data_IF_826322686769
#
_entry.id   IF_826322686769
#
_cell.length_a   1.000
_cell.length_b   1.000
_cell.length_c   1.000
_cell.angle_alpha   90.00
_cell.angle_beta   90.00
_cell.angle_gamma   90.00
#
_symmetry.space_group_name_H-M   'P 1'
#
loop_
_entity.id
_entity.type
_entity.pdbx_description
1 polymer ?
#
# COMPACT_ATOMS: atom_id res chain seq x y z
N UNK A 1 24.32 8.67 2.30
CA UNK A 1 23.98 8.65 4.15
C UNK A 1 23.05 8.03 5.16
N UNK A 2 23.29 7.46 5.99
CA UNK A 2 21.37 7.64 6.60
C UNK A 2 21.50 8.97 7.42
N UNK A 3 19.95 9.40 7.49
CA UNK A 3 19.16 10.46 7.83
C UNK A 3 19.75 10.39 9.36
N UNK A 4 20.46 11.85 9.54
CA UNK A 4 20.62 12.32 10.85
C UNK A 4 19.40 11.92 12.05
N UNK A 5 19.62 11.53 13.51
CA UNK A 5 18.29 11.70 14.15
C UNK A 5 17.69 12.88 14.51
N UNK A 6 18.13 13.76 13.78
CA UNK A 6 17.63 15.17 14.43
C UNK A 6 16.83 16.07 13.42
N UNK A 7 17.58 15.29 11.94
CA UNK A 7 16.84 15.82 10.49
C UNK A 7 15.64 14.88 10.02
N UNK A 8 16.01 13.65 11.29
CA UNK A 8 14.59 12.54 11.03
C UNK A 8 13.48 12.96 11.57
N UNK A 9 14.10 13.25 13.32
CA UNK A 9 12.64 14.21 13.92
C UNK A 9 12.28 14.95 13.68
N UNK A 10 12.76 16.16 13.01
CA UNK A 10 12.83 17.01 12.24
C UNK A 10 11.46 17.04 11.17
N UNK A 11 12.48 15.88 10.10
CA UNK A 11 10.63 15.48 9.16
C UNK A 11 9.64 14.68 9.80
N UNK A 12 9.75 14.09 10.57
CA UNK A 12 8.51 13.25 11.52
C UNK A 12 7.62 14.47 11.90
N UNK A 13 8.05 15.30 12.69
CA UNK A 13 7.40 16.73 12.99
C UNK A 13 6.99 17.08 12.16
N UNK A 14 7.22 17.38 11.01
CA UNK A 14 6.53 18.02 9.69
C UNK A 14 5.57 17.35 9.11
N UNK A 15 5.88 16.06 9.11
CA UNK A 15 4.61 14.85 8.49
C UNK A 15 3.30 15.33 9.67
N UNK A 16 3.83 14.83 10.54
CA UNK A 16 2.84 14.68 11.75
C UNK A 16 1.85 16.40 11.96
N UNK A 17 2.75 17.16 11.87
CA UNK A 17 1.65 18.53 11.20
C UNK A 17 1.18 18.69 10.34
N UNK A 18 1.37 18.09 8.46
CA UNK A 18 0.70 17.97 7.87
C UNK A 18 -0.35 17.42 7.82
N UNK A 19 -0.48 16.26 8.71
CA UNK A 19 -1.03 14.70 8.44
C UNK A 19 -2.07 15.15 9.50
N UNK A 20 -1.94 16.21 10.11
CA UNK A 20 -3.01 16.75 11.61
C UNK A 20 -3.73 18.19 10.92
N UNK A 21 -3.32 19.21 10.14
CA UNK A 21 -3.80 19.99 9.57
C UNK A 21 -4.17 20.05 8.23
N UNK A 22 -3.17 20.26 7.07
CA UNK A 22 -3.68 20.24 5.67
C UNK A 22 -3.88 19.25 5.52
N UNK A 23 -3.54 17.58 6.08
CA UNK A 23 -4.10 16.23 5.68
C UNK A 23 -5.42 16.04 5.76
N UNK A 24 -5.39 16.77 7.26
CA UNK A 24 -7.54 15.89 7.64
C UNK A 24 -7.95 17.17 6.50
N UNK A 25 -8.03 18.67 6.24
CA UNK A 25 -8.74 19.51 4.97
C UNK A 25 -8.98 18.39 3.66
N UNK A 26 -7.52 17.91 3.30
CA UNK A 26 -7.77 17.02 2.03
C UNK A 26 -8.90 16.03 2.40
N UNK A 27 -8.62 15.26 3.81
CA UNK A 27 -9.41 13.88 4.14
C UNK A 27 -10.91 14.61 4.31
N UNK A 28 -11.18 15.21 4.39
CA UNK A 28 -12.58 15.89 4.39
C UNK A 28 -13.21 16.28 2.86
N UNK A 29 -11.87 16.78 1.94
CA UNK A 29 -12.69 17.24 0.54
C UNK A 29 -12.88 15.74 -0.06
N UNK A 30 -12.25 14.86 0.21
CA UNK A 30 -12.14 13.50 -0.45
C UNK A 30 -13.30 12.85 0.26
N UNK A 31 -13.67 13.02 1.24
CA UNK A 31 -15.25 12.04 1.88
C UNK A 31 -16.00 12.93 1.48
N UNK A 32 -16.24 14.45 1.03
CA UNK A 32 -17.29 14.93 0.57
C UNK A 32 -17.66 14.46 -1.28
N UNK A 33 -16.38 14.74 -2.05
CA UNK A 33 -16.03 14.76 -3.28
C UNK A 33 -16.29 13.39 -3.70
N UNK A 34 -15.54 11.87 -3.10
CA UNK A 34 -14.96 10.79 -3.29
C UNK A 34 -14.10 10.84 -4.54
N UNK A 35 -13.22 11.73 -4.53
CA UNK A 35 -12.29 11.59 -5.59
C UNK A 35 -10.86 12.49 -4.67
N UNK A 36 -9.59 11.96 -4.80
CA UNK A 36 -8.36 12.67 -4.63
C UNK A 36 -7.99 13.96 -5.41
N UNK A 37 -8.47 15.09 -4.56
CA UNK A 37 -8.03 16.35 -5.30
C UNK A 37 -6.23 16.11 -5.86
N UNK A 38 -6.31 17.01 -7.52
CA UNK A 38 -4.93 16.92 -7.89
C UNK A 38 -4.00 17.80 -6.65
N UNK A 39 -4.42 19.01 -6.74
CA UNK A 39 -3.67 19.75 -5.27
C UNK A 39 -2.57 18.81 -4.40
N UNK A 40 -3.43 17.85 -3.94
CA UNK A 40 -2.87 16.82 -2.80
C UNK A 40 -1.68 15.89 -3.34
N UNK A 41 -1.84 15.69 -4.65
CA UNK A 41 -0.48 15.50 -5.38
C UNK A 41 0.48 16.10 -5.53
N UNK A 42 0.20 17.32 -6.25
CA UNK A 42 1.52 18.39 -5.81
C UNK A 42 1.79 18.67 -4.11
N UNK A 43 0.98 19.07 -3.74
CA UNK A 43 1.23 19.21 -2.19
C UNK A 43 2.21 17.86 -1.54
N UNK A 44 1.97 16.80 -1.81
CA UNK A 44 3.04 15.57 -1.10
C UNK A 44 4.16 15.46 -2.00
N UNK A 45 4.23 15.83 -3.36
CA UNK A 45 5.28 15.98 -4.71
C UNK A 45 6.15 17.18 -3.83
N UNK A 46 5.37 18.80 -3.83
CA UNK A 46 6.40 19.60 -3.50
C UNK A 46 6.88 19.50 -2.20
N UNK A 47 6.25 18.44 -0.94
CA UNK A 47 7.15 18.33 -0.05
C UNK A 47 8.01 17.08 -0.02
N UNK A 48 8.04 16.24 -1.37
CA UNK A 48 8.94 15.55 -1.37
C UNK A 48 8.80 14.18 -0.43
N UNK A 49 7.39 13.82 -0.30
CA UNK A 49 6.83 12.91 0.51
C UNK A 49 6.17 11.38 -0.50
N UNK A 50 6.29 12.07 -1.71
CA UNK A 50 6.19 10.83 -2.86
C UNK A 50 7.58 9.94 -3.12
N UNK A 51 9.12 10.29 -2.59
CA UNK A 51 10.03 9.40 -3.01
C UNK A 51 11.40 9.68 -1.06
N UNK A 52 10.42 9.81 -0.39
CA UNK A 52 11.31 9.44 0.96
C UNK A 52 12.37 8.28 1.41
N UNK A 53 11.77 7.63 0.73
CA UNK A 53 12.32 5.83 0.61
C UNK A 53 13.27 5.81 -0.60
N UNK A 54 13.20 6.62 -1.66
CA UNK A 54 14.26 6.25 -2.68
C UNK A 54 15.35 7.14 -2.58
N UNK A 55 16.46 6.29 -3.27
CA UNK A 55 17.77 7.06 -3.30
C UNK A 55 18.16 8.51 -3.44
N UNK A 56 18.95 9.07 -2.58
CA UNK A 56 19.46 10.36 -3.11
C UNK A 56 19.84 10.94 -4.66
N UNK A 57 20.64 9.68 -4.80
CA UNK A 57 20.97 9.47 -6.65
C UNK A 57 19.81 9.77 -7.82
N UNK A 58 18.84 9.39 -7.26
CA UNK A 58 17.14 8.91 -7.97
C UNK A 58 16.39 10.60 -7.80
N UNK A 59 16.59 11.60 -6.79
CA UNK A 59 16.38 12.54 -6.30
C UNK A 59 15.26 12.37 -4.67
N UNK A 60 15.26 11.26 -4.36
CA UNK A 60 14.92 10.60 -3.26
C UNK A 60 15.27 11.30 -1.80
N UNK A 61 15.43 11.11 -0.56
CA UNK A 61 15.31 11.25 0.51
C UNK A 61 16.76 10.35 1.23
N UNK A 62 16.34 9.04 0.43
CA UNK A 62 17.45 7.53 0.70
C UNK A 62 17.06 7.35 2.29
N UNK A 63 15.97 7.81 2.57
CA UNK A 63 15.70 6.76 4.50
C UNK A 63 15.72 5.69 4.61
N UNK A 64 15.99 4.76 5.15
CA UNK A 64 16.17 3.32 5.08
C UNK A 64 15.22 2.77 5.86
N UNK A 65 14.70 1.96 4.85
CA UNK A 65 12.95 1.40 5.13
C UNK A 65 12.62 1.26 6.41
N UNK A 66 12.88 0.85 7.46
CA UNK A 66 12.62 0.80 8.80
C UNK A 66 11.96 1.80 9.45
N UNK A 67 12.80 3.08 8.98
CA UNK A 67 12.61 4.89 9.44
C UNK A 67 11.77 5.67 8.38
N UNK A 68 11.65 4.82 6.96
CA UNK A 68 10.39 5.19 6.23
C UNK A 68 8.99 4.27 6.99
N UNK A 69 9.21 3.34 7.59
CA UNK A 69 7.94 2.73 8.24
C UNK A 69 7.34 3.57 9.29
N UNK A 70 8.54 4.40 10.15
CA UNK A 70 7.78 5.35 11.22
C UNK A 70 6.99 6.18 10.58
N UNK A 71 7.37 7.23 9.59
CA UNK A 71 6.88 7.90 8.97
C UNK A 71 5.54 7.62 8.09
N UNK A 72 5.97 6.13 7.53
CA UNK A 72 4.48 5.70 7.19
C UNK A 72 3.22 5.69 8.37
N UNK A 73 3.40 5.63 9.56
CA UNK A 73 2.71 5.29 10.58
C UNK A 73 2.10 6.30 10.92
N UNK A 74 2.35 7.70 10.46
CA UNK A 74 2.31 9.05 10.64
C UNK A 74 1.39 9.19 9.57
N UNK A 75 1.45 9.04 7.90
CA UNK A 75 0.69 9.05 6.86
C UNK A 75 -0.62 8.29 7.39
N UNK A 76 -0.47 7.36 7.58
CA UNK A 76 -2.08 6.69 7.79
C UNK A 76 -2.88 6.93 9.22
N UNK A 77 -2.36 7.89 10.23
CA UNK A 77 -3.20 8.89 10.59
C UNK A 77 -3.68 9.49 10.08
N UNK A 78 -4.16 10.08 8.96
CA UNK A 78 -5.04 10.96 8.18
C UNK A 78 -6.04 9.91 7.49
N UNK A 79 -6.08 10.20 6.04
CA UNK A 79 -7.02 9.32 5.09
C UNK A 79 -6.08 8.09 4.35
N UNK A 80 -7.32 6.95 4.53
CA UNK A 80 -6.73 6.17 3.88
C UNK A 80 -6.01 6.14 2.18
N UNK A 81 -6.83 7.47 1.54
CA UNK A 81 -6.45 7.31 0.12
C UNK A 81 -4.92 8.58 0.16
N UNK A 82 -5.07 9.31 1.62
CA UNK A 82 -3.35 9.87 1.38
C UNK A 82 -2.58 8.84 1.46
N UNK A 83 -2.25 7.86 2.46
CA UNK A 83 -1.58 7.02 2.95
C UNK A 83 -1.48 5.95 1.55
N UNK A 84 -2.23 5.72 0.54
CA UNK A 84 -2.08 4.63 -0.39
C UNK A 84 -1.35 5.37 -1.56
N UNK A 85 -1.94 7.06 -1.73
CA UNK A 85 -0.53 7.53 -2.68
C UNK A 85 0.85 7.56 -1.94
N UNK A 86 1.40 7.98 -0.65
CA UNK A 86 2.46 8.22 -0.53
C UNK A 86 3.32 6.52 -0.27
N UNK A 87 2.37 5.39 0.04
CA UNK A 87 2.65 3.62 -0.17
C UNK A 87 3.04 3.23 -1.51
N UNK A 88 2.24 3.87 -2.55
CA UNK A 88 2.18 3.61 -3.99
C UNK A 88 3.99 3.45 -4.49
N UNK A 89 3.94 5.45 -4.39
CA UNK A 89 4.66 5.74 -4.82
C UNK A 89 6.24 5.84 -4.41
N UNK A 90 6.55 5.24 -3.30
CA UNK A 90 7.77 5.17 -2.38
C UNK A 90 8.09 3.39 -2.50
N UNK A 91 6.86 3.07 -2.75
CA UNK A 91 6.97 1.49 -3.04
C UNK A 91 7.38 1.15 -4.40
N UNK A 92 6.65 1.11 -5.75
CA UNK A 92 6.72 0.62 -7.00
C UNK A 92 7.85 1.08 -7.42
N UNK A 93 8.46 2.38 -7.58
CA UNK A 93 9.65 2.29 -7.83
C UNK A 93 11.02 1.19 -8.11
N UNK A 94 11.29 0.49 -6.34
CA UNK A 94 11.77 -0.57 -6.54
C UNK A 94 11.45 -1.58 -7.47
N UNK A 95 10.55 -2.10 -7.61
CA UNK A 95 9.83 -2.99 -8.51
C UNK A 95 10.52 -2.61 -9.46
N UNK A 96 10.48 -1.50 -10.07
CA UNK A 96 11.12 -1.41 -11.83
C UNK A 96 12.66 -1.54 -11.41
N UNK A 97 13.05 -0.38 -10.73
CA UNK A 97 14.75 -0.32 -10.48
C UNK A 97 15.43 -2.05 -10.50
N UNK A 98 14.72 -2.74 -10.07
CA UNK A 98 14.90 -4.14 -9.73
C UNK A 98 16.01 -4.87 -10.55
N UNK A 99 15.71 -4.97 -12.10
CA UNK A 99 15.63 -5.78 -13.15
C UNK A 99 16.00 -4.45 -13.95
N UNK A 100 16.04 -3.42 -13.92
CA UNK A 100 15.89 -2.29 -15.05
C UNK A 100 16.99 -2.00 -15.30
N UNK A 101 17.21 -1.96 -16.70
CA UNK A 101 18.41 -1.35 -17.57
C UNK A 101 18.44 0.19 -16.96
N UNK A 102 19.72 0.26 -17.69
CA UNK A 102 19.83 2.07 -17.13
C UNK A 102 18.82 3.09 -18.08
N UNK A 103 18.98 2.47 -19.54
CA UNK A 103 17.64 3.32 -20.15
C UNK A 103 16.16 3.39 -19.39
N UNK A 104 15.89 2.24 -18.92
CA UNK A 104 14.48 2.07 -18.26
C UNK A 104 14.36 2.93 -16.78
N UNK A 105 15.47 2.98 -16.40
CA UNK A 105 15.70 3.75 -14.80
C UNK A 105 15.67 4.98 -15.25
N UNK A 106 16.18 5.78 -16.54
CA UNK A 106 16.10 7.31 -16.82
C UNK A 106 14.27 7.20 -17.77
N UNK A 107 13.51 6.37 -17.81
CA UNK A 107 12.39 6.25 -18.45
C UNK A 107 11.32 5.66 -17.64
N UNK A 108 11.77 5.13 -16.60
CA UNK A 108 10.17 5.24 -15.51
C UNK A 108 10.98 5.69 -14.10
N UNK A 109 12.15 5.01 -13.64
CA UNK A 109 12.33 4.87 -11.97
C UNK A 109 12.58 6.47 -11.71
N UNK A 110 13.05 7.22 -12.62
CA UNK A 110 13.85 9.31 -11.93
C UNK A 110 12.25 9.47 -11.98
N UNK A 111 11.65 9.54 -13.36
CA UNK A 111 10.30 10.48 -13.28
C UNK A 111 9.36 9.54 -12.57
N UNK A 112 9.18 8.87 -12.46
CA UNK A 112 8.40 7.91 -10.86
C UNK A 112 8.69 8.94 -9.69
N UNK A 113 10.34 8.81 -9.28
CA UNK A 113 10.37 8.86 -7.93
C UNK A 113 10.36 10.85 -7.90
N UNK A 114 10.56 11.39 -8.98
CA UNK A 114 10.28 12.98 -9.41
C UNK A 114 8.79 13.45 -8.67
N UNK A 115 8.11 12.16 -9.10
CA UNK A 115 6.33 12.36 -9.10
C UNK A 115 6.04 13.05 -10.72
N UNK A 116 7.03 12.82 -11.32
CA UNK A 116 6.33 13.18 -13.36
C UNK A 116 5.90 12.58 -13.28
N UNK A 117 5.53 10.93 -13.56
CA UNK A 117 5.09 10.19 -13.87
C UNK A 117 4.55 9.30 -12.67
N UNK A 118 3.11 8.33 -13.26
CA UNK A 118 2.45 7.42 -11.81
C UNK A 118 2.93 5.93 -12.29
N UNK A 119 2.62 4.97 -11.78
CA UNK A 119 3.15 3.70 -12.61
C UNK A 119 2.03 2.44 -11.17
N UNK A 120 1.08 2.62 -11.37
CA UNK A 120 0.28 1.29 -11.10
C UNK A 120 0.85 -0.02 -11.23
N UNK A 121 0.85 -1.04 -9.84
CA UNK A 121 0.80 -2.30 -9.98
C UNK A 121 -0.05 -3.42 -10.43
N UNK A 122 -0.01 -3.81 -11.39
CA UNK A 122 -0.97 -4.40 -12.52
C UNK A 122 -0.64 -5.90 -12.33
N UNK A 123 -0.72 -6.78 -11.08
CA UNK A 123 -0.76 -7.69 -11.27
C UNK A 123 -2.30 -8.64 -11.12
N UNK A 124 -3.09 -8.31 -10.01
CA UNK A 124 -4.75 -8.89 -10.36
C UNK A 124 -5.32 -9.32 -10.96
N UNK A 125 -6.33 -10.07 -12.07
CA UNK A 125 -6.94 -10.61 -12.80
C UNK A 125 -7.88 -11.14 -12.01
N UNK A 126 -9.23 -11.23 -12.85
CA UNK A 126 -10.68 -10.92 -12.17
C UNK A 126 -10.71 -12.77 -11.75
N UNK A 127 -9.88 -14.19 -11.78
CA UNK A 127 -10.18 -15.15 -11.86
C UNK A 127 -8.65 -15.55 -11.46
N UNK A 128 -7.86 -14.97 -10.81
CA UNK A 128 -6.18 -14.91 -10.62
C UNK A 128 -5.80 -13.82 -9.66
N UNK A 129 -5.18 -13.88 -8.39
CA UNK A 129 -4.83 -13.19 -7.42
C UNK A 129 -3.58 -12.95 -7.26
N UNK A 130 -2.86 -14.29 -7.60
CA UNK A 130 -1.55 -14.72 -6.70
C UNK A 130 -0.50 -14.46 -7.47
N UNK A 131 -0.79 -14.43 -8.74
CA UNK A 131 0.29 -14.46 -9.81
C UNK A 131 1.00 -15.55 -10.69
N UNK A 132 0.79 -16.70 -9.65
CA UNK A 132 1.16 -18.19 -10.00
C UNK A 132 0.08 -18.61 -11.30
N UNK A 133 -0.86 -17.88 -11.72
CA UNK A 133 -2.03 -18.48 -12.60
C UNK A 133 -2.49 -17.42 -13.04
N UNK A 134 -1.61 -16.37 -13.58
CA UNK A 134 -1.95 -15.30 -14.25
C UNK A 134 -2.26 -15.81 -15.79
N UNK A 135 -3.44 -15.35 -16.27
CA UNK A 135 -4.41 -15.73 -17.97
C UNK A 135 -3.98 -14.80 -18.64
N UNK A 136 -3.87 -13.39 -18.75
CA UNK A 136 -3.55 -12.68 -19.26
C UNK A 136 -1.83 -12.87 -20.12
N UNK A 137 -1.98 -12.83 -21.48
CA UNK A 137 -0.76 -13.76 -21.85
C UNK A 137 -0.04 -12.18 -22.84
N UNK A 138 1.18 -13.18 -23.73
CA UNK A 138 2.05 -12.29 -24.75
C UNK A 138 2.22 -13.03 -25.04
N UNK A 139 2.33 -12.68 -26.88
CA UNK A 139 2.95 -13.51 -28.09
C UNK A 139 4.16 -12.58 -28.13
N UNK A 140 4.90 -13.01 -28.62
CA UNK A 140 6.15 -12.16 -29.17
C UNK A 140 6.36 -11.71 -31.07
N UNK A 141 6.19 -10.94 -31.46
CA UNK A 141 6.74 -10.87 -32.94
C UNK A 141 8.08 -10.23 -32.92
N UNK A 142 8.60 -10.45 -33.42
CA UNK A 142 10.02 -9.68 -33.66
C UNK A 142 10.55 -8.92 -31.87
N UNK A 143 10.54 -7.28 -32.25
CA UNK A 143 10.81 -6.33 -31.37
C UNK A 143 9.21 -5.85 -29.81
N UNK A 144 8.21 -6.56 -30.43
CA UNK A 144 7.30 -6.50 -30.27
C UNK A 144 6.21 -7.24 -29.61
N UNK A 145 6.29 -7.08 -27.83
CA UNK A 145 4.98 -8.39 -27.62
C UNK A 145 3.65 -7.72 -27.90
N UNK A 146 2.67 -8.36 -28.37
CA UNK A 146 1.11 -8.64 -28.19
C UNK A 146 0.43 -8.69 -27.08
N UNK A 147 -0.23 -8.09 -26.38
CA UNK A 147 -0.46 -8.35 -25.04
C UNK A 147 -2.15 -8.33 -25.13
N UNK A 148 -2.55 -9.75 -24.41
CA UNK A 148 -3.84 -9.96 -24.22
C UNK A 148 -4.38 -10.52 -23.29
N UNK A 149 -5.22 -9.69 -22.77
CA UNK A 149 -5.66 -9.99 -21.13
C UNK A 149 -6.62 -8.95 -20.57
N UNK A 150 -7.08 -9.50 -19.26
CA UNK A 150 -7.83 -8.85 -18.11
C UNK A 150 -7.12 -8.57 -17.14
N UNK A 151 -7.11 -7.06 -16.25
CA UNK A 151 -6.90 -6.90 -14.94
C UNK A 151 -7.96 -6.40 -14.18
N UNK A 152 -7.66 -6.50 -12.77
CA UNK A 152 -8.83 -6.31 -11.79
C UNK A 152 -8.76 -4.99 -10.65
N UNK A 153 -9.47 -4.90 -10.00
CA UNK A 153 -8.90 -3.94 -8.63
C UNK A 153 -7.63 -3.38 -8.83
N UNK A 154 -7.30 -2.83 -9.91
CA UNK A 154 -6.14 -2.43 -10.19
C UNK A 154 -5.78 -0.36 -9.70
N UNK A 155 -5.49 -0.24 -8.44
CA UNK A 155 -5.41 1.02 -7.79
C UNK A 155 -4.75 1.70 -8.11
N UNK A 156 -5.63 2.93 -8.79
CA UNK A 156 -4.94 4.52 -9.23
C UNK A 156 -4.46 3.54 -10.61
N UNK A 157 -5.18 2.77 -11.43
CA UNK A 157 -5.18 2.29 -12.82
C UNK A 157 -5.83 3.00 -13.72
N UNK A 158 -6.88 4.15 -13.07
CA UNK A 158 -7.50 5.10 -13.94
C UNK A 158 -6.92 6.11 -14.23
N UNK A 159 -5.75 6.79 -13.14
CA UNK A 159 -5.07 7.70 -12.83
C UNK A 159 -3.72 7.59 -13.67
N UNK A 160 -3.24 6.89 -13.73
CA UNK A 160 -1.71 6.36 -14.06
C UNK A 160 -1.52 6.60 -15.37
N UNK A 161 0.19 7.03 -15.53
CA UNK A 161 0.21 6.98 -16.94
C UNK A 161 1.08 5.64 -17.76
N UNK A 162 1.57 4.89 -16.52
CA UNK A 162 2.22 3.44 -17.08
C UNK A 162 1.24 2.35 -15.87
N UNK A 163 1.24 1.34 -16.52
CA UNK A 163 1.05 0.01 -15.57
C UNK A 163 2.52 -0.83 -15.47
N UNK A 164 3.07 -1.25 -14.13
CA UNK A 164 3.28 -2.32 -13.98
C UNK A 164 2.81 -3.69 -14.34
N UNK A 165 3.01 -4.32 -15.08
CA UNK A 165 2.30 -5.47 -15.97
C UNK A 165 2.84 -6.31 -15.92
N UNK A 166 2.39 -7.23 -15.31
CA UNK A 166 2.84 -8.90 -15.06
C UNK A 166 1.59 -9.78 -15.98
N UNK A 167 2.23 -10.33 -16.68
CA UNK A 167 1.66 -11.30 -18.05
C UNK A 167 2.37 -12.68 -18.47
N UNK A 168 2.08 -13.67 -18.94
CA UNK A 168 2.35 -14.82 -18.97
C UNK A 168 2.77 -14.59 -20.90
N UNK A 169 4.39 -15.39 -21.05
CA UNK A 169 4.31 -16.18 -22.33
C UNK A 169 3.05 -16.74 -22.69
N UNK A 170 2.69 -16.96 -24.35
CA UNK A 170 1.88 -17.81 -24.94
C UNK A 170 2.44 -19.21 -25.03
N UNK A 171 1.75 -20.47 -24.45
CA UNK A 171 2.06 -21.63 -24.10
C UNK A 171 3.15 -21.85 -22.80
N UNK A 172 3.11 -21.38 -22.32
CA UNK A 172 3.70 -21.45 -21.33
C UNK A 172 3.07 -21.92 -19.65
N UNK A 173 3.96 -22.47 -18.70
CA UNK A 173 2.52 -22.41 -17.30
C UNK A 173 3.79 -22.20 -16.20
N UNK A 174 3.17 -22.13 -14.94
CA UNK A 174 4.14 -21.73 -13.97
C UNK A 174 4.84 -20.48 -13.62
N UNK A 175 5.74 -20.45 -13.14
CA UNK A 175 6.19 -18.96 -12.56
C UNK A 175 7.21 -18.52 -13.76
N UNK A 176 7.95 -19.54 -14.31
CA UNK A 176 8.85 -19.88 -15.81
C UNK A 176 8.79 -19.09 -16.86
N UNK A 177 7.31 -18.92 -17.37
CA UNK A 177 6.94 -17.97 -18.41
C UNK A 177 6.22 -16.40 -18.08
N UNK A 178 6.23 -16.34 -16.41
CA UNK A 178 5.64 -14.82 -16.43
C UNK A 178 6.92 -13.50 -16.47
N UNK A 179 6.35 -12.54 -17.33
CA UNK A 179 6.61 -11.57 -17.61
C UNK A 179 6.05 -10.51 -16.70
N UNK A 180 7.55 -9.09 -16.67
CA UNK A 180 7.03 -8.04 -16.06
C UNK A 180 7.47 -6.76 -17.33
N UNK A 181 5.90 -6.22 -17.37
CA UNK A 181 6.33 -4.96 -18.80
C UNK A 181 5.94 -3.76 -17.90
N UNK A 182 6.58 -2.68 -18.67
CA UNK A 182 6.03 -1.42 -18.54
C UNK A 182 4.92 -1.06 -19.59
N UNK A 183 4.03 -1.09 -19.15
CA UNK A 183 2.93 -0.43 -20.18
C UNK A 183 2.02 0.66 -20.12
N UNK A 184 2.33 1.36 -21.45
CA UNK A 184 2.01 2.98 -21.77
C UNK A 184 0.75 2.97 -21.40
N UNK A 185 0.08 3.73 -20.99
CA UNK A 185 -1.84 4.14 -20.72
C UNK A 185 -2.20 4.19 -22.04
N UNK A 186 -1.50 5.24 -23.50
CA UNK A 186 -2.12 5.14 -24.62
C UNK A 186 -2.08 4.33 -25.44
N UNK A 187 -1.53 3.08 -25.18
CA UNK A 187 -1.33 2.49 -25.92
C UNK A 187 -2.25 1.53 -26.77
N UNK A 188 -2.27 1.20 -28.19
CA UNK A 188 -3.30 0.76 -28.74
C UNK A 188 -4.17 -0.67 -28.31
N UNK A 189 -5.41 -0.54 -28.10
CA UNK A 189 -5.99 -1.79 -27.96
C UNK A 189 -6.21 -2.18 -26.60
N UNK A 190 -5.79 -0.91 -25.26
CA UNK A 190 -6.31 -0.73 -23.93
C UNK A 190 -7.53 -0.06 -24.25
N UNK A 191 -8.14 -1.21 -23.39
CA UNK A 191 -10.10 0.28 -22.33
C UNK A 191 -9.64 0.05 -20.77
N UNK A 192 -9.97 1.47 -20.58
CA UNK A 192 -9.92 1.62 -19.00
C UNK A 192 -11.14 1.84 -18.80
N UNK A 193 -11.79 1.01 -17.91
CA UNK A 193 -13.00 1.20 -16.79
C UNK A 193 -12.98 1.55 -15.76
N UNK A 194 -13.13 2.55 -15.14
CA UNK A 194 -13.28 2.71 -13.60
C UNK A 194 -14.48 1.74 -13.04
N UNK A 195 -14.03 0.77 -11.98
CA UNK A 195 -14.40 0.34 -11.42
C UNK A 195 -16.00 1.18 -10.31
N UNK A 196 -16.94 0.70 -10.06
CA UNK A 196 -17.61 1.55 -8.54
C UNK A 196 -16.89 1.68 -7.56
N UNK A 197 -17.72 2.68 -7.14
CA UNK A 197 -16.94 3.48 -5.54
C UNK A 197 -16.61 1.93 -4.33
N UNK A 198 -15.62 2.31 -3.45
CA UNK A 198 -15.14 1.49 -2.75
C UNK A 198 -16.22 1.59 -1.27
N UNK A 199 -16.18 0.83 -0.27
CA UNK A 199 -16.75 0.78 1.21
C UNK A 199 -16.10 2.06 1.81
N UNK A 200 -14.65 2.21 2.06
CA UNK A 200 -13.26 3.02 2.55
C UNK A 200 -12.47 2.95 1.72
N UNK A 201 -10.99 3.78 1.90
CA UNK A 201 -10.67 4.17 0.85
C UNK A 201 -10.85 4.69 -0.32
N UNK A 202 -11.95 5.70 -0.05
CA UNK A 202 -12.53 6.27 -1.18
C UNK A 202 -11.81 7.84 -1.69
N UNK A 203 -12.21 8.03 -3.17
CA UNK A 203 -11.19 8.32 -3.80
C UNK A 203 -10.50 8.28 -4.26
N UNK A 204 -9.83 7.02 -4.09
CA UNK A 204 -8.60 6.10 -4.96
C UNK A 204 -9.39 5.59 -6.04
N UNK A 205 -9.11 5.97 -6.78
CA UNK A 205 -9.37 5.34 -8.23
C UNK A 205 -9.02 3.64 -8.25
N UNK A 206 -9.85 2.94 -8.90
CA UNK A 206 -9.48 1.21 -9.11
C UNK A 206 -10.09 1.14 -10.61
N UNK A 207 -9.36 0.74 -11.10
CA UNK A 207 -9.38 0.11 -12.72
C UNK A 207 -9.68 -1.34 -12.96
N UNK A 208 -10.50 -2.09 -13.82
CA UNK A 208 -10.56 -2.90 -15.18
C UNK A 208 -10.10 -2.54 -16.19
N UNK A 209 -9.09 -3.08 -16.60
CA UNK A 209 -8.53 -2.89 -17.67
C UNK A 209 -8.13 -4.53 -18.55
N UNK A 210 -8.68 -3.99 -19.91
CA UNK A 210 -9.03 -4.87 -21.24
C UNK A 210 -7.45 -4.47 -22.13
N UNK A 211 -6.84 -5.46 -22.41
CA UNK A 211 -5.63 -5.50 -23.29
C UNK A 211 -6.40 -6.16 -24.42
N UNK A 212 -6.16 -5.39 -26.12
CA UNK A 212 -6.86 -6.64 -26.97
C UNK A 212 -5.24 -6.67 -28.27
N UNK A 213 -4.45 -7.66 -28.35
CA UNK A 213 -3.48 -7.24 -29.12
C UNK A 213 -2.57 -6.22 -28.79
N UNK A 214 -2.39 -5.72 -27.69
CA UNK A 214 -1.80 -4.06 -26.96
C UNK A 214 0.03 -4.58 -27.37
N UNK A 215 0.45 -3.61 -28.27
CA UNK A 215 1.55 -3.43 -29.29
C UNK A 215 2.01 -2.95 -27.61
N UNK A 216 3.20 -4.16 -27.09
CA UNK A 216 4.02 -3.97 -26.17
C UNK A 216 5.63 -3.55 -26.46
N UNK A 217 6.59 -2.71 -26.77
CA UNK A 217 7.98 -2.99 -27.03
C UNK A 217 8.88 -3.63 -26.02
N UNK A 218 9.64 -4.93 -26.68
CA UNK A 218 10.50 -5.84 -25.47
C UNK A 218 11.63 -5.35 -25.15
N UNK A 219 11.84 -3.74 -25.05
CA UNK A 219 12.69 -2.89 -24.58
C UNK A 219 12.03 -1.94 -23.49
N UNK A 220 10.62 -2.82 -22.99
CA UNK A 220 9.76 -1.89 -21.89
C UNK A 220 9.54 -3.23 -20.82
N UNK A 221 9.93 -4.76 -20.85
CA UNK A 221 10.38 -5.52 -20.32
C UNK A 221 11.14 -5.50 -19.18
N UNK A 222 10.88 -5.39 -18.43
CA UNK A 222 12.05 -5.64 -16.99
C UNK A 222 12.67 -6.92 -16.88
N UNK A 223 13.44 -7.13 -16.77
CA UNK A 223 14.30 -8.37 -16.04
C UNK A 223 14.42 -9.44 -17.47
N UNK A 224 14.57 -10.47 -17.69
CA UNK A 224 14.49 -11.92 -18.70
C UNK A 224 12.81 -12.17 -18.62
N UNK A 225 12.55 -12.90 -19.76
CA UNK A 225 11.18 -13.73 -19.39
C UNK A 225 11.64 -14.77 -18.79
N UNK A 226 10.15 -15.25 -18.23
CA UNK A 226 10.39 -15.81 -16.43
C UNK A 226 10.71 -15.04 -15.49
N UNK A 227 11.23 -13.87 -15.36
CA UNK A 227 11.56 -13.35 -14.24
C UNK A 227 10.51 -12.51 -13.69
N UNK A 228 8.96 -12.37 -14.42
CA UNK A 228 8.12 -11.30 -13.92
C UNK A 228 7.58 -12.02 -12.77
N UNK A 229 7.05 -12.66 -11.78
CA UNK A 229 7.00 -12.77 -10.35
C UNK A 229 8.05 -12.73 -9.83
N UNK A 230 9.14 -12.66 -10.10
CA UNK A 230 10.69 -12.13 -9.10
C UNK A 230 10.50 -11.00 -8.78
N UNK A 231 10.14 -10.15 -10.00
CA UNK A 231 9.46 -8.37 -10.00
C UNK A 231 8.95 -8.13 -8.92
N UNK A 232 7.39 -9.14 -9.07
CA UNK A 232 6.70 -8.97 -8.51
C UNK A 232 6.56 -8.88 -6.75
N UNK A 233 7.44 -9.98 -6.66
CA UNK A 233 7.12 -10.66 -4.97
C UNK A 233 8.26 -9.54 -4.35
N UNK A 234 9.48 -9.91 -4.84
CA UNK A 234 10.93 -9.33 -4.37
C UNK A 234 10.63 -7.77 -4.29
N UNK A 235 10.34 -7.01 -5.46
CA UNK A 235 10.18 -5.50 -5.64
C UNK A 235 9.38 -5.10 -4.82
N UNK A 236 8.56 -5.90 -4.81
CA UNK A 236 7.47 -5.26 -4.47
C UNK A 236 6.45 -5.69 -3.19
N UNK A 237 5.90 -6.73 -3.26
CA UNK A 237 4.66 -7.09 -2.10
C UNK A 237 5.69 -7.65 -0.94
N UNK A 238 6.98 -8.05 -0.75
CA UNK A 238 7.25 -8.55 0.25
C UNK A 238 7.46 -7.13 1.63
N UNK A 239 7.73 -6.33 0.59
CA UNK A 239 8.18 -4.74 1.40
C UNK A 239 6.79 -4.05 1.50
N UNK A 240 5.67 -4.04 0.16
CA UNK A 240 4.24 -3.71 0.70
C UNK A 240 3.41 -4.20 1.90
N UNK A 241 3.66 -5.44 1.88
CA UNK A 241 3.46 -6.22 3.05
C UNK A 241 3.53 -5.73 4.61
N UNK A 242 4.62 -5.33 4.71
CA UNK A 242 5.13 -4.26 5.95
C UNK A 242 4.84 -3.28 6.11
N UNK A 243 4.97 -2.73 4.90
CA UNK A 243 4.35 -0.93 5.35
C UNK A 243 3.31 -1.09 5.10
N UNK A 244 1.65 -2.23 5.18
CA UNK A 244 0.45 -1.72 4.79
C UNK A 244 0.44 -2.52 6.46
N UNK A 245 1.19 -3.30 7.07
CA UNK A 245 1.67 -3.46 8.16
C UNK A 245 1.08 -1.84 9.40
N UNK A 246 2.49 -1.71 8.78
CA UNK A 246 2.90 -0.12 9.46
C UNK A 246 1.62 0.53 9.73
N UNK A 247 0.85 0.74 8.12
CA UNK A 247 -0.06 1.42 8.10
C UNK A 247 -1.51 0.69 8.96
N UNK A 248 -2.15 -0.50 9.17
CA UNK A 248 -2.70 -0.60 10.04
C UNK A 248 -2.76 -0.03 11.83
N UNK A 249 -1.08 -0.27 11.90
CA UNK A 249 -0.36 0.99 13.29
C UNK A 249 -0.87 1.78 12.88
N UNK A 250 -0.74 2.71 11.97
CA UNK A 250 -0.95 4.14 12.29
C UNK A 250 -2.36 4.46 12.42
N UNK A 251 -3.11 4.00 11.35
CA UNK A 251 -4.84 4.04 11.50
C UNK A 251 -5.12 3.43 13.21
N UNK A 252 -5.16 2.24 13.55
CA UNK A 252 -5.29 1.91 14.82
C UNK A 252 -4.73 2.70 16.02
N UNK A 253 -3.52 3.99 15.86
CA UNK A 253 -3.33 4.80 16.64
C UNK A 253 -4.29 5.46 16.81
N UNK A 254 -4.56 6.40 15.54
CA UNK A 254 -5.72 7.52 15.37
C UNK A 254 -6.87 7.23 15.71
N UNK A 255 -7.24 6.02 15.54
CA UNK A 255 -8.95 5.45 16.05
C UNK A 255 -8.77 5.04 17.52
N UNK A 256 -7.77 4.86 18.38
CA UNK A 256 -7.16 4.78 19.73
C UNK A 256 -7.40 6.36 20.50
N UNK A 257 -6.68 7.60 19.85
CA UNK A 257 -6.73 8.74 19.69
C UNK A 257 -8.45 9.37 20.34
N UNK A 258 -9.09 9.24 19.13
CA UNK A 258 -10.02 9.53 18.86
C UNK A 258 -11.21 8.77 20.35
N UNK A 259 -11.02 7.77 20.14
CA UNK A 259 -11.38 6.94 21.48
C UNK A 259 -11.38 7.57 22.95
N UNK A 260 -9.85 7.97 23.02
CA UNK A 260 -9.77 8.24 24.27
C UNK A 260 -10.09 9.72 24.42
N UNK A 261 -10.13 10.58 23.51
CA UNK A 261 -10.30 11.89 23.52
C UNK A 261 -12.06 11.99 24.03
N UNK A 262 -12.49 10.99 23.16
CA UNK A 262 -14.19 10.73 23.67
C UNK A 262 -14.56 10.49 24.82
N UNK A 263 -14.14 9.42 25.41
CA UNK A 263 -13.92 8.78 26.72
C UNK A 263 -13.79 9.50 27.66
N UNK A 264 -12.90 11.05 27.34
CA UNK A 264 -12.50 11.78 28.49
C UNK A 264 -13.42 12.92 28.74
N UNK A 265 -14.88 13.18 27.64
CA UNK A 265 -15.44 14.37 27.58
C UNK A 265 -16.83 13.52 27.93
N UNK A 266 -17.16 12.68 27.22
CA UNK A 266 -18.46 11.87 26.82
C UNK A 266 -18.94 11.50 28.36
N UNK A 267 -20.38 11.77 29.09
CA UNK A 267 -20.61 11.53 30.28
C UNK A 267 -21.60 10.54 30.05
N UNK A 268 -22.16 9.66 30.77
CA UNK A 268 -23.23 8.97 30.74
C UNK A 268 -23.53 8.44 32.55
N UNK A 269 -24.71 8.91 32.52
CA UNK A 269 -25.31 8.09 34.06
C UNK A 269 -23.96 8.65 35.20
N UNK A 270 -24.10 10.22 34.82
CA UNK A 270 -22.87 11.21 36.19
C UNK A 270 -21.76 10.62 36.62
N UNK A 271 -21.13 9.71 35.18
CA UNK A 271 -19.55 10.01 34.92
C UNK A 271 -19.21 9.57 33.74
N UNK A 272 -18.04 10.48 33.49
CA UNK A 272 -16.85 9.82 32.30
C UNK A 272 -16.70 8.52 31.47
N UNK A 273 -16.64 8.48 30.42
CA UNK A 273 -16.90 7.23 30.18
C UNK A 273 -15.60 6.85 30.24
N UNK A 274 -14.39 7.32 30.25
CA UNK A 274 -12.77 6.69 30.70
C UNK A 274 -13.17 6.50 32.51
N UNK A 275 -13.86 6.80 33.63
CA UNK A 275 -13.94 6.40 34.93
C UNK A 275 -14.96 5.34 34.40
N UNK A 276 -15.06 4.05 33.58
CA UNK A 276 -15.84 3.01 33.34
C UNK A 276 -14.56 2.08 33.53
N UNK A 277 -15.20 1.13 34.24
CA UNK A 277 -13.43 -0.03 34.29
C UNK A 277 -13.64 -0.89 32.60
N UNK A 278 -14.94 -0.88 32.39
CA UNK A 278 -14.61 -1.75 31.13
C UNK A 278 -14.23 -0.91 29.48
N UNK A 279 -14.62 0.45 29.66
CA UNK A 279 -13.96 1.05 29.24
C UNK A 279 -12.52 1.37 28.88
N UNK A 280 -12.16 1.64 30.25
CA UNK A 280 -10.58 2.11 30.62
C UNK A 280 -10.06 0.62 30.05
N UNK A 281 -10.59 -0.76 30.54
CA UNK A 281 -9.54 -1.96 29.67
C UNK A 281 -9.67 -1.70 28.60
N UNK A 282 -10.68 -1.87 27.64
CA UNK A 282 -10.32 -2.10 26.39
C UNK A 282 -9.84 -1.01 25.67
N UNK A 283 -8.90 0.11 25.98
CA UNK A 283 -8.13 1.42 25.86
C UNK A 283 -6.57 0.80 26.18
N UNK A 284 -6.99 0.12 27.16
CA UNK A 284 -5.41 -0.53 27.77
C UNK A 284 -5.11 -1.72 26.71
N UNK A 285 -6.18 -2.69 26.57
CA UNK A 285 -5.54 -3.66 25.60
C UNK A 285 -5.61 -3.55 24.09
N UNK A 286 -6.12 -2.09 23.19
CA UNK A 286 -5.81 -1.84 22.42
C UNK A 286 -4.38 -1.18 22.22
N UNK A 287 -3.96 -0.70 23.19
CA UNK A 287 -2.76 0.01 23.69
C UNK A 287 -1.78 -0.80 23.28
N UNK A 288 -1.91 -2.39 23.98
CA UNK A 288 -1.05 -3.53 24.32
C UNK A 288 -0.84 -4.11 22.82
N UNK A 289 -2.22 -3.98 22.44
CA UNK A 289 -1.94 -4.75 21.11
C UNK A 289 -1.58 -4.22 19.38
N UNK A 290 -1.39 -2.45 19.52
CA UNK A 290 -0.85 -1.74 18.58
C UNK A 290 0.43 -1.43 18.68
N UNK A 291 0.89 -1.37 20.09
CA UNK A 291 2.39 -1.39 20.30
C UNK A 291 2.78 -3.05 20.18
N UNK A 292 2.29 -4.34 19.83
CA UNK A 292 3.14 -5.44 19.91
C UNK A 292 3.01 -5.63 18.27
N UNK A 293 2.04 -5.22 17.56
CA UNK A 293 2.04 -5.19 16.25
C UNK A 293 3.24 -4.17 15.49
N UNK A 294 3.22 -3.41 16.03
CA UNK A 294 4.23 -2.43 15.66
C UNK A 294 5.59 -2.95 15.84
N UNK A 295 5.70 -3.26 17.13
CA UNK A 295 7.24 -3.50 16.77
C UNK A 295 7.56 -5.18 16.19
N UNK A 296 6.95 -6.10 15.70
CA UNK A 296 6.69 -7.08 14.98
C UNK A 296 6.87 -6.35 13.60
N UNK A 297 6.49 -5.14 12.96
CA UNK A 297 6.34 -5.22 11.98
C UNK A 297 7.86 -4.37 11.74
N UNK A 298 8.11 -3.35 12.30
CA UNK A 298 9.71 -3.24 12.84
C UNK A 298 10.87 -4.29 12.86
N UNK A 299 10.42 -5.51 13.42
CA UNK A 299 11.67 -6.33 13.45
C UNK A 299 11.55 -7.20 11.72
N UNK A 300 10.31 -7.25 11.24
CA UNK A 300 10.29 -7.88 10.04
C UNK A 300 10.45 -6.96 9.10
N UNK A 301 10.93 -5.20 9.09
CA UNK A 301 11.48 -4.42 8.32
C UNK A 301 13.23 -5.04 8.44
N UNK A 302 13.15 -5.04 9.85
CA UNK A 302 14.95 -4.78 10.12
C UNK A 302 15.49 -5.83 9.61
N UNK A 303 14.77 -7.19 9.80
CA UNK A 303 15.29 -8.42 8.83
C UNK A 303 14.93 -8.86 7.76
N UNK A 304 14.12 -7.57 7.07
CA UNK A 304 14.51 -7.26 5.85
C UNK A 304 15.84 -6.83 5.04
N UNK A 305 15.98 -5.53 5.59
CA UNK A 305 16.91 -5.11 5.93
C UNK A 305 18.35 -5.53 5.86
N UNK A 306 18.54 -6.38 6.86
CA UNK A 306 19.54 -7.37 6.84
C UNK A 306 19.17 -8.71 5.40
N UNK A 307 18.66 -8.40 4.97
CA UNK A 307 18.67 -9.62 3.67
C UNK A 307 18.20 -11.40 4.38
N UNK A 308 17.54 -10.87 5.57
CA UNK A 308 17.37 -12.26 5.83
C UNK A 308 16.18 -13.06 5.43
N UNK A 309 16.89 -14.75 4.88
CA UNK A 309 16.01 -15.31 5.00
C UNK A 309 14.23 -15.78 5.19
N UNK A 310 14.45 -15.39 6.10
CA UNK A 310 12.60 -15.71 6.92
C UNK A 310 12.14 -14.06 6.82
N UNK A 311 13.00 -12.58 5.82
CA UNK A 311 11.67 -11.79 5.85
C UNK A 311 10.50 -11.85 5.01
N UNK A 312 10.41 -12.89 4.48
CA UNK A 312 9.60 -12.66 3.42
C UNK A 312 8.07 -13.49 4.40
N UNK A 313 8.36 -14.65 5.19
CA UNK A 313 7.51 -15.18 6.28
C UNK A 313 7.33 -13.96 7.33
N UNK A 314 8.60 -13.57 7.96
CA UNK A 314 8.11 -12.37 8.97
C UNK A 314 7.13 -11.20 7.98
N UNK A 315 7.60 -10.83 6.86
CA UNK A 315 6.75 -9.53 6.63
C UNK A 315 4.79 -10.34 6.48
N UNK A 316 4.79 -11.24 6.26
CA UNK A 316 3.51 -12.09 6.38
C UNK A 316 2.77 -12.01 7.64
N UNK A 317 3.79 -12.81 8.60
CA UNK A 317 3.42 -12.85 10.18
C UNK A 317 2.78 -11.21 10.68
N UNK A 318 3.83 -10.11 10.41
CA UNK A 318 3.50 -8.96 10.46
C UNK A 318 2.29 -8.32 10.18
N UNK A 319 1.82 -8.24 8.70
CA UNK A 319 0.82 -8.25 7.84
C UNK A 319 -0.34 -8.89 8.69
N UNK A 320 -0.47 -10.23 9.22
CA UNK A 320 -1.37 -11.04 9.48
C UNK A 320 -2.11 -10.10 11.01
N UNK A 321 -1.02 -10.24 11.63
CA UNK A 321 -0.96 -9.52 13.01
C UNK A 321 -1.50 -8.46 13.26
N UNK A 322 -1.21 -7.20 12.17
CA UNK A 322 -1.43 -5.67 12.05
C UNK A 322 -2.94 -5.64 11.67
N UNK A 323 -2.93 -6.58 10.59
CA UNK A 323 -4.69 -6.18 10.37
C UNK A 323 -5.48 -7.12 11.38
N UNK A 324 -5.39 -7.98 12.09
CA UNK A 324 -6.15 -8.88 12.87
C UNK A 324 -6.35 -7.95 14.54
N UNK A 325 -5.35 -6.88 14.77
CA UNK A 325 -5.58 -5.74 15.24
C UNK A 325 -6.14 -4.57 15.22
N UNK A 326 -5.81 -3.96 14.06
CA UNK A 326 -6.43 -3.36 13.54
C UNK A 326 -7.99 -3.58 13.42
N UNK A 327 -8.98 -4.45 13.08
CA UNK A 327 -9.75 -4.54 13.27
C UNK A 327 -10.68 -4.92 14.48
N UNK A 328 -9.54 -5.67 15.61
CA UNK A 328 -10.57 -5.01 16.98
C UNK A 328 -9.98 -3.67 17.49
N UNK A 329 -9.18 -3.05 17.07
CA UNK A 329 -8.80 -2.26 17.49
C UNK A 329 -9.95 -0.68 17.02
N UNK A 330 -10.29 -0.72 15.56
CA UNK A 330 -11.33 -0.30 15.42
C UNK A 330 -13.09 -0.37 15.72
N UNK A 331 -13.14 -1.49 15.34
CA UNK A 331 -14.62 -2.04 16.33
C UNK A 331 -14.72 -1.75 17.62
N UNK A 332 -13.50 -1.68 19.03
CA UNK A 332 -13.75 -1.31 20.01
C UNK A 332 -13.98 0.28 19.56
N UNK A 333 -13.14 1.23 19.30
CA UNK A 333 -13.11 2.65 19.32
C UNK A 333 -14.67 3.32 18.58
N UNK A 334 -15.15 2.49 17.51
CA UNK A 334 -16.28 2.86 17.47
C UNK A 334 -17.49 2.71 18.15
N UNK A 335 -17.39 1.50 19.07
CA UNK A 335 -18.50 1.08 20.26
C UNK A 335 -18.49 1.87 21.33
N UNK A 336 -16.95 2.52 21.59
CA UNK A 336 -16.77 3.78 22.76
C UNK A 336 -17.39 4.69 22.22
N UNK A 337 -17.72 5.36 20.82
CA UNK A 337 -18.37 6.35 20.56
C UNK A 337 -19.63 6.14 20.20
N UNK A 338 -20.51 4.99 20.88
CA UNK A 338 -21.58 4.85 20.67
C UNK A 338 -22.59 4.91 19.03
N UNK A 339 -23.75 5.43 19.10
CA UNK A 339 -24.88 6.00 17.82
C UNK A 339 -23.95 7.26 17.04
N UNK A 340 -23.13 8.31 17.66
CA UNK A 340 -22.17 9.29 17.39
C UNK A 340 -21.50 8.54 16.69
N UNK A 341 -20.81 7.55 16.51
CA UNK A 341 -19.21 6.87 15.74
C UNK A 341 -19.96 6.74 14.40
N UNK A 342 -21.25 6.01 14.32
CA UNK A 342 -22.25 5.38 13.29
C UNK A 342 -21.95 6.31 11.87
N UNK A 343 -22.31 7.62 12.23
CA UNK A 343 -22.78 8.52 11.46
C UNK A 343 -21.64 9.49 11.03
N UNK A 344 -21.94 9.99 9.73
CA UNK A 344 -20.75 10.97 9.03
C UNK A 344 -21.12 12.20 9.29
N UNK A 345 -20.24 13.40 9.90
CA UNK A 345 -18.63 12.78 9.02
C UNK A 345 -17.59 12.81 10.63
N UNK A 346 -18.14 11.58 11.35
CA UNK A 346 -17.55 11.15 12.22
C UNK A 346 -16.19 10.67 11.58
N UNK A 347 -15.18 10.70 12.07
CA UNK A 347 -13.49 10.08 11.73
C UNK A 347 -13.48 8.81 11.99
N UNK A 348 -14.19 8.68 13.16
CA UNK A 348 -14.21 6.82 13.28
C UNK A 348 -14.50 6.47 12.34
N UNK A 349 -15.69 6.73 12.49
CA UNK A 349 -16.88 6.06 11.14
C UNK A 349 -15.90 5.90 9.93
N UNK A 350 -15.27 6.60 9.49
CA UNK A 350 -14.75 6.74 7.82
C UNK A 350 -13.42 5.65 8.14
N UNK A 351 -12.59 5.96 9.66
CA UNK A 351 -11.26 5.06 9.74
C UNK A 351 -12.00 3.55 10.46
N UNK A 352 -13.07 3.39 10.39
CA UNK A 352 -13.64 1.82 10.38
C UNK A 352 -14.22 1.47 9.04
N UNK A 353 -14.45 2.07 7.77
CA UNK A 353 -14.58 1.68 6.87
C UNK A 353 -13.05 1.27 5.80
N UNK A 354 -12.55 2.38 6.52
CA UNK A 354 -10.57 2.45 5.60
C UNK A 354 -10.01 0.75 6.27
N UNK A 355 -10.10 1.14 7.74
CA UNK A 355 -9.41 0.09 8.01
C UNK A 355 -10.30 -1.87 7.33
N UNK A 356 -11.11 -1.92 6.67
CA UNK A 356 -11.72 -3.18 6.30
C UNK A 356 -10.80 -3.87 5.09
N UNK A 357 -9.87 -2.33 4.08
CA UNK A 357 -9.51 -2.56 3.06
C UNK A 357 -7.82 -3.49 2.93
N UNK A 358 -7.74 -3.04 4.13
CA UNK A 358 -5.94 -3.54 5.06
C UNK A 358 -6.32 -5.44 4.75
N UNK A 359 -7.91 -6.05 4.79
CA UNK A 359 -7.77 -6.94 5.12
C UNK A 359 -7.42 -8.00 3.57
N UNK A 360 -7.47 -7.04 2.43
CA UNK A 360 -7.43 -7.29 0.78
C UNK A 360 -6.10 -6.77 0.54
N UNK A 361 -5.42 -5.71 0.85
CA UNK A 361 -4.25 -5.26 0.01
C UNK A 361 -3.22 -6.36 0.45
N UNK A 362 -2.31 -6.51 -0.69
CA UNK A 362 -1.27 -7.15 -1.01
C UNK A 362 -0.99 -8.63 -0.52
N UNK A 363 -2.54 -9.06 -0.52
CA UNK A 363 -3.11 -10.96 -0.62
C UNK A 363 -3.72 -10.43 1.17
N UNK A 364 -4.76 -11.42 0.81
CA UNK A 364 -5.70 -12.32 1.93
C UNK A 364 -4.47 -12.20 3.16
N UNK A 365 -5.88 -12.44 4.71
CA UNK A 365 -5.23 -12.76 5.38
C UNK A 365 -4.71 -14.90 5.16
N UNK A 366 -5.50 -15.01 4.63
CA UNK A 366 -5.57 -16.42 3.98
C UNK A 366 -4.65 -17.11 3.28
N UNK A 367 -3.85 -15.93 2.58
CA UNK A 367 -2.78 -15.83 1.57
C UNK A 367 -1.49 -15.76 2.39
N UNK A 368 -1.70 -15.14 3.71
CA UNK A 368 -0.56 -14.78 4.48
C UNK A 368 -0.22 -15.89 5.64
N UNK A 369 -1.33 -16.98 6.17
CA UNK A 369 -1.24 -18.25 6.77
C UNK A 369 -0.68 -18.75 5.91
N UNK A 370 -0.97 -19.05 4.53
CA UNK A 370 -0.53 -19.85 3.41
C UNK A 370 0.74 -20.10 2.98
N UNK A 371 1.88 -18.46 3.34
CA UNK A 371 2.92 -18.12 3.34
C UNK A 371 3.82 -18.86 4.25
N UNK A 372 3.12 -18.49 5.66
CA UNK A 372 3.76 -18.69 6.80
C UNK A 372 3.41 -20.20 7.32
N UNK A 373 2.66 -20.88 7.11
CA UNK A 373 1.95 -22.84 6.96
C UNK A 373 3.41 -23.37 5.99
N UNK A 374 3.30 -22.84 5.00
CA UNK A 374 4.16 -23.84 4.19
C UNK A 374 6.00 -23.20 4.59
N UNK A 375 6.34 -22.14 5.52
CA UNK A 375 7.82 -21.99 5.61
C UNK A 375 7.74 -23.15 7.04
N UNK A 376 7.02 -22.73 7.97
CA UNK A 376 6.92 -23.93 9.11
C UNK A 376 6.78 -25.31 8.39
N UNK A 377 5.88 -25.65 8.09
CA UNK A 377 5.74 -27.22 7.50
C UNK A 377 7.52 -27.65 6.96
N UNK A 378 7.61 -26.80 6.03
CA UNK A 378 9.15 -27.07 5.18
C UNK A 378 8.42 -27.57 3.45
N UNK A 379 7.14 -27.30 3.33
CA UNK A 379 6.51 -27.30 2.53
C UNK A 379 7.16 -26.84 1.38
N UNK A 380 7.56 -27.21 -0.32
CA UNK A 380 7.92 -26.85 -1.48
C UNK A 380 6.87 -25.70 -1.58
N UNK A 381 6.99 -24.89 -2.48
CA UNK A 381 6.03 -23.82 -3.21
C UNK A 381 5.27 -24.88 -4.86
#
# INVERSE_FOLDING_TARGET
MAIDEAAFRQLANEIEAFVRGPGEDYAEEIERTHAVPPALWVDLRDRGYLSLAAPEDYGGRGIEFSRYLELMELFAMSHASLRMIVHVCNGTWRAIDQLATDEQRKAFVLPQVAGDIRVAFTLTEPTAGTGADLRSSVEREGDTYYLSGRKHLITFGVTSDYWLLFARLEGTRGSDGTVALMVDRDSPGVTVEEMPETMGVRGTDHARLLFERTPVPVTSRLGQEGQGLEVALGGFLTLSRISVAMSCVGLARRAQELAVEHARVRETFGKVLAARQAIAFALAENAADIEAARQLTLHAARRWEAADPAAGTLSSMAKLTAVDMLTRVTDKALQVHGGIGYWEPNPIERIYRDARAQRFEEGTNEIQKTVIARDILGTAR
#
